data_IF_226973817590
#
_entry.id   IF_226973817590
#
_cell.length_a   1.000
_cell.length_b   1.000
_cell.length_c   1.000
_cell.angle_alpha   90.00
_cell.angle_beta   90.00
_cell.angle_gamma   90.00
#
_symmetry.space_group_name_H-M   'P 1'
#
loop_
_entity.id
_entity.type
_entity.pdbx_description
1 polymer ?
#
# COMPACT_ATOMS: atom_id res chain seq x y z
N UNK A 1 6.19 0.78 -15.41
CA UNK A 1 6.27 1.91 -14.52
C UNK A 1 7.85 1.68 -13.77
N UNK A 2 8.43 2.41 -13.28
CA UNK A 2 9.60 2.62 -12.98
C UNK A 2 9.05 2.68 -10.88
N UNK A 3 10.21 1.73 -10.07
CA UNK A 3 9.74 1.44 -8.91
C UNK A 3 10.47 3.16 -8.60
N UNK A 4 10.19 4.49 -7.88
CA UNK A 4 10.85 4.91 -6.85
C UNK A 4 10.86 4.65 -5.13
N UNK A 5 11.63 5.55 -5.09
CA UNK A 5 11.60 5.66 -3.44
C UNK A 5 10.35 5.61 -2.71
N UNK A 6 9.27 6.64 -2.76
CA UNK A 6 8.02 6.44 -2.36
C UNK A 6 7.40 5.07 -2.94
N UNK A 7 7.28 4.74 -3.82
CA UNK A 7 6.72 3.58 -4.48
C UNK A 7 7.09 1.92 -2.68
N UNK A 8 8.68 2.31 -3.13
CA UNK A 8 9.33 1.53 -2.08
C UNK A 8 8.87 1.34 -0.79
N UNK A 9 8.61 2.55 -0.26
CA UNK A 9 8.41 2.62 1.50
C UNK A 9 7.04 2.11 1.79
N UNK A 10 6.03 2.82 0.88
CA UNK A 10 4.78 2.25 0.86
C UNK A 10 4.35 0.62 0.40
N UNK A 11 5.46 0.29 -0.25
CA UNK A 11 5.33 -1.42 -0.29
C UNK A 11 5.76 -2.27 1.01
N UNK A 12 6.91 -1.52 1.60
CA UNK A 12 7.81 -1.95 2.96
C UNK A 12 6.29 -1.63 3.99
N UNK A 13 5.81 -0.79 3.87
CA UNK A 13 4.92 -0.12 5.10
C UNK A 13 3.40 -1.21 4.90
N UNK A 14 3.05 -1.41 3.77
CA UNK A 14 1.67 -2.36 3.44
C UNK A 14 2.24 -3.90 3.72
N UNK A 15 3.78 -4.01 3.76
CA UNK A 15 4.25 -5.60 3.89
C UNK A 15 3.84 -5.74 5.13
N UNK A 16 4.63 -4.60 5.99
CA UNK A 16 4.43 -4.97 7.86
C UNK A 16 3.19 -4.99 7.94
N UNK A 17 2.21 -3.75 7.80
CA UNK A 17 0.43 -3.84 8.17
C UNK A 17 0.10 -2.91 6.81
N UNK A 18 -1.10 -4.06 6.34
CA UNK A 18 -1.76 -3.95 5.01
C UNK A 18 -2.80 -3.21 4.90
N UNK A 19 -3.20 -3.07 6.63
CA UNK A 19 -4.53 -2.30 7.05
C UNK A 19 -3.91 -0.84 7.66
N UNK A 20 -2.66 -0.23 7.34
CA UNK A 20 -2.16 0.77 7.49
C UNK A 20 -3.10 1.49 6.82
N UNK A 21 -3.79 3.08 7.42
CA UNK A 21 -4.20 4.14 6.48
C UNK A 21 -3.23 4.71 5.69
N UNK A 22 -3.87 5.29 4.59
CA UNK A 22 -3.00 6.25 3.87
C UNK A 22 -2.40 7.40 4.27
N UNK A 23 -3.48 8.56 5.29
CA UNK A 23 -3.15 9.40 5.95
C UNK A 23 -1.72 8.36 7.37
N UNK A 24 -1.79 7.86 7.47
CA UNK A 24 -0.30 7.60 8.58
C UNK A 24 0.63 6.94 7.78
N UNK A 25 0.59 6.55 6.26
CA UNK A 25 1.63 6.10 5.46
C UNK A 25 2.88 7.62 4.87
N UNK A 26 1.43 8.73 4.58
CA UNK A 26 1.45 9.51 4.30
C UNK A 26 2.61 10.50 5.00
N UNK A 27 2.44 10.58 6.21
CA UNK A 27 2.58 10.91 8.19
C UNK A 27 4.20 10.34 7.95
N UNK A 28 4.36 8.83 7.87
CA UNK A 28 5.62 8.47 8.06
C UNK A 28 6.90 8.47 6.37
N UNK A 29 6.03 8.58 5.56
CA UNK A 29 6.84 9.29 4.16
C UNK A 29 7.57 10.47 3.71
N UNK A 30 6.86 11.49 4.42
CA UNK A 30 6.57 12.45 4.31
C UNK A 30 6.10 13.46 3.22
N UNK A 31 4.66 13.18 2.93
CA UNK A 31 3.90 13.28 2.02
C UNK A 31 2.89 13.68 1.87
N UNK A 32 1.40 13.98 0.89
CA UNK A 32 0.25 13.79 1.30
C UNK A 32 -0.04 12.71 1.06
N UNK A 33 -2.09 12.65 1.61
CA UNK A 33 -2.44 11.50 1.42
C UNK A 33 -2.82 11.09 -0.18
N UNK A 34 -3.07 11.94 -0.63
CA UNK A 34 -3.65 12.10 -2.33
C UNK A 34 -2.67 11.57 -2.90
N UNK A 35 -1.31 11.46 -2.74
CA UNK A 35 0.00 11.34 -3.32
C UNK A 35 0.16 9.69 -2.78
N UNK A 36 0.42 9.21 -1.64
CA UNK A 36 -0.15 7.79 -1.56
C UNK A 36 -0.90 7.30 -1.99
N UNK A 37 -2.32 7.34 -1.96
CA UNK A 37 -3.88 6.71 -2.75
C UNK A 37 -3.73 7.03 -4.25
N UNK A 38 -3.00 8.15 -4.89
CA UNK A 38 -2.50 7.68 -6.34
C UNK A 38 -1.42 6.60 -6.47
N UNK A 39 0.10 6.87 -5.69
CA UNK A 39 0.76 5.60 -5.77
C UNK A 39 -0.07 4.30 -5.88
N UNK A 40 -0.44 3.98 -4.58
CA UNK A 40 -0.99 2.58 -4.17
C UNK A 40 -2.27 2.39 -5.60
N UNK A 41 -3.06 3.05 -6.26
CA UNK A 41 -3.96 3.16 -7.02
C UNK A 41 -2.82 2.58 -8.35
N UNK A 42 -1.46 3.39 -8.83
CA UNK A 42 -0.74 3.22 -9.79
C UNK A 42 -0.17 1.72 -9.70
N UNK A 43 0.31 1.00 -8.15
CA UNK A 43 1.12 -0.03 -8.04
C UNK A 43 0.14 -1.04 -8.47
N UNK A 44 -1.34 -1.18 -7.98
CA UNK A 44 -2.20 -2.13 -8.19
C UNK A 44 -2.47 -2.16 -9.71
N UNK A 45 -2.81 -1.10 -10.49
CA UNK A 45 -3.18 -1.16 -12.12
C UNK A 45 -2.09 -1.41 -12.65
N UNK A 46 -0.69 -1.50 -12.42
CA UNK A 46 0.89 -2.10 -12.94
C UNK A 46 0.44 -3.76 -12.33
N UNK A 47 0.00 -4.16 -11.37
CA UNK A 47 -0.13 -5.75 -11.28
C UNK A 47 1.12 -5.78 -10.24
N UNK A 48 2.02 -4.59 -9.69
CA UNK A 48 3.11 -4.71 -8.66
C UNK A 48 2.69 -4.74 -7.62
N UNK A 49 1.29 -5.06 -6.85
CA UNK A 49 1.11 -5.00 -5.56
C UNK A 49 -0.97 -5.76 -5.80
N UNK A 50 -1.09 -6.44 -4.54
CA UNK A 50 -2.59 -7.47 -5.02
C UNK A 50 -3.21 -7.05 -3.63
N UNK A 51 -3.82 -6.71 -3.35
CA UNK A 51 -4.30 -6.39 -2.14
C UNK A 51 -5.40 -7.57 -1.75
N UNK A 52 -5.24 -8.45 -1.02
CA UNK A 52 -6.80 -9.08 -0.62
C UNK A 52 -6.84 -9.62 0.81
N UNK A 53 -7.82 -9.50 1.04
CA UNK A 53 -8.45 -10.64 2.13
C UNK A 53 -8.71 -11.77 2.30
N UNK A 54 -7.82 -12.42 3.18
CA UNK A 54 -8.15 -13.98 3.56
C UNK A 54 -8.75 -14.09 4.88
N UNK A 55 -10.12 -14.51 4.25
CA UNK A 55 -10.80 -15.17 5.16
C UNK A 55 -10.69 -16.54 5.81
N UNK A 56 -10.72 -16.71 7.32
CA UNK A 56 -10.65 -18.27 8.02
C UNK A 56 -11.95 -19.07 7.24
N UNK A 57 -12.09 -19.42 7.12
CA UNK A 57 -12.94 -20.38 6.45
C UNK A 57 -12.75 -21.28 6.96
N UNK A 58 -12.01 -22.04 7.82
CA UNK A 58 -12.13 -23.45 8.34
C UNK A 58 -12.59 -23.01 9.84
N UNK A 59 -13.13 -21.95 10.46
CA UNK A 59 -13.87 -22.53 11.21
C UNK A 59 -15.34 -22.34 11.32
N UNK A 60 -15.72 -23.80 10.90
CA UNK A 60 -17.24 -24.22 10.99
C UNK A 60 -17.08 -25.87 11.31
#
# INVERSE_FOLDING_TARGET
MKLDQTDKKIIQLLGADARMSNNQMAKVIGVTEGTVRNRIQKLIENKIIKISVINNINRM
#
